data_IF_597346045165
#
_entry.id   IF_597346045165
#
_cell.length_a   1.000
_cell.length_b   1.000
_cell.length_c   1.000
_cell.angle_alpha   90.00
_cell.angle_beta   90.00
_cell.angle_gamma   90.00
#
_symmetry.space_group_name_H-M   'P 1'
#
loop_
_entity.id
_entity.type
_entity.pdbx_description
1 polymer ?
#
# COMPACT_ATOMS: atom_id res chain seq x y z
N UNK A 1 -47.19 23.20 11.22
CA UNK A 1 -45.85 23.74 10.30
C UNK A 1 -45.01 23.63 11.38
N UNK A 2 -44.68 23.96 12.33
CA UNK A 2 -42.71 23.92 13.17
C UNK A 2 -43.06 22.20 13.73
N UNK A 3 -43.46 21.60 13.94
CA UNK A 3 -43.79 20.42 14.62
C UNK A 3 -43.37 18.86 13.66
N UNK A 4 -43.73 19.40 12.42
CA UNK A 4 -43.47 18.52 11.02
C UNK A 4 -42.03 18.67 10.29
N UNK A 5 -41.76 19.93 10.56
CA UNK A 5 -40.35 20.22 10.23
C UNK A 5 -39.80 19.69 11.66
N UNK A 6 -39.82 19.77 12.45
CA UNK A 6 -38.94 18.94 13.21
C UNK A 6 -38.67 17.67 13.26
N UNK A 7 -39.73 17.13 13.35
CA UNK A 7 -40.20 15.46 12.76
C UNK A 7 -39.17 15.14 11.76
N UNK A 8 -39.27 16.00 10.23
CA UNK A 8 -38.49 15.65 9.25
C UNK A 8 -37.26 16.08 9.16
N UNK A 9 -36.45 16.53 9.92
CA UNK A 9 -35.24 17.13 10.23
C UNK A 9 -34.86 16.09 11.47
N UNK A 10 -35.36 15.19 12.26
CA UNK A 10 -34.93 14.32 13.18
C UNK A 10 -34.22 13.32 12.23
N UNK A 11 -36.00 12.64 11.15
CA UNK A 11 -35.66 11.79 10.70
C UNK A 11 -34.87 12.03 9.49
N UNK A 12 -34.23 12.69 8.94
CA UNK A 12 -33.40 13.04 7.74
C UNK A 12 -31.88 12.60 9.14
N UNK A 13 -31.95 13.13 10.19
CA UNK A 13 -30.35 12.95 10.76
C UNK A 13 -30.75 11.68 11.07
N UNK A 14 -31.50 10.72 11.56
CA UNK A 14 -31.42 9.24 11.71
C UNK A 14 -31.09 8.45 10.97
N UNK A 15 -31.49 8.82 9.56
CA UNK A 15 -31.62 8.09 8.15
C UNK A 15 -29.54 8.56 7.60
N UNK A 16 -29.29 9.57 8.29
CA UNK A 16 -27.84 9.71 7.89
C UNK A 16 -26.67 9.28 8.64
N UNK A 17 -27.52 9.00 9.97
CA UNK A 17 -26.31 8.49 11.38
C UNK A 17 -26.40 6.98 10.49
N UNK A 18 -27.45 6.48 10.35
CA UNK A 18 -27.67 4.72 10.01
C UNK A 18 -26.81 4.70 9.12
N UNK A 19 -26.63 5.37 7.84
CA UNK A 19 -26.01 5.21 6.55
C UNK A 19 -24.56 5.22 6.79
N UNK A 20 -23.91 6.17 7.60
CA UNK A 20 -22.84 6.35 8.42
C UNK A 20 -22.35 5.19 8.75
N UNK A 21 -23.04 4.87 9.89
CA UNK A 21 -22.48 3.19 10.42
C UNK A 21 -22.67 2.20 9.37
N UNK A 22 -23.90 2.03 8.68
CA UNK A 22 -23.63 0.93 7.22
C UNK A 22 -22.18 0.83 6.58
N UNK A 23 -21.89 2.56 5.82
CA UNK A 23 -20.65 2.72 4.83
C UNK A 23 -19.30 1.98 6.34
N UNK A 24 -19.78 2.41 7.75
CA UNK A 24 -18.25 2.33 8.23
C UNK A 24 -18.23 0.94 8.42
N UNK A 25 -19.15 -0.14 8.60
CA UNK A 25 -18.98 -1.63 8.73
C UNK A 25 -18.52 -2.10 7.31
N UNK A 26 -18.80 -1.67 6.35
CA UNK A 26 -18.52 -2.22 4.85
C UNK A 26 -16.93 -2.15 4.90
N UNK A 27 -16.87 -0.41 5.10
CA UNK A 27 -15.23 -0.34 5.06
C UNK A 27 -14.09 -0.91 6.07
N UNK A 28 -15.14 -1.60 7.36
CA UNK A 28 -14.08 -2.12 8.45
C UNK A 28 -13.97 -3.75 7.93
N UNK A 29 -15.06 -4.31 6.58
CA UNK A 29 -15.57 -5.42 6.68
C UNK A 29 -14.29 -5.66 5.23
N UNK A 30 -13.99 -4.66 4.10
CA UNK A 30 -13.23 -4.69 3.23
C UNK A 30 -12.08 -4.57 3.44
N UNK A 31 -11.53 -3.74 4.60
CA UNK A 31 -10.12 -3.80 5.11
C UNK A 31 -10.10 -4.85 5.74
N UNK A 32 -10.92 -5.62 6.32
CA UNK A 32 -10.01 -7.04 7.13
C UNK A 32 -10.33 -8.36 5.68
N UNK A 33 -10.29 -8.09 4.66
CA UNK A 33 -10.47 -9.09 3.37
C UNK A 33 -9.42 -8.68 3.39
N UNK A 34 -9.03 -7.44 2.80
CA UNK A 34 -7.91 -7.06 2.16
C UNK A 34 -6.39 -7.48 3.46
N UNK A 35 -6.36 -7.25 4.71
CA UNK A 35 -5.85 -7.59 5.74
C UNK A 35 -5.91 -9.10 5.45
N UNK A 36 -6.51 -9.88 5.34
CA UNK A 36 -6.29 -11.45 5.12
C UNK A 36 -6.01 -11.91 4.02
N UNK A 37 -6.15 -11.14 2.71
CA UNK A 37 -5.57 -11.54 1.80
C UNK A 37 -4.00 -11.41 1.73
N UNK A 38 -3.97 -10.37 2.15
CA UNK A 38 -1.97 -9.57 2.31
C UNK A 38 -1.65 -10.44 3.11
N UNK A 39 -2.34 -11.15 4.22
CA UNK A 39 -1.21 -11.64 5.15
C UNK A 39 -1.06 -13.46 4.05
N UNK A 40 -2.30 -13.82 3.59
CA UNK A 40 -2.08 -15.08 2.76
C UNK A 40 -1.10 -14.91 1.60
N UNK A 41 -0.42 -13.92 0.94
CA UNK A 41 0.36 -13.49 -0.29
C UNK A 41 1.67 -13.83 0.74
N UNK A 42 1.74 -12.88 2.06
CA UNK A 42 2.84 -13.04 2.46
C UNK A 42 3.45 -14.16 3.43
N UNK A 43 2.44 -15.07 3.32
CA UNK A 43 3.39 -16.48 3.67
C UNK A 43 3.30 -17.07 2.89
N UNK A 44 3.42 -16.79 1.86
CA UNK A 44 4.23 -17.81 0.31
C UNK A 44 5.48 -16.77 0.60
N UNK A 45 5.98 -16.07 1.18
CA UNK A 45 7.03 -15.77 1.32
C UNK A 45 8.05 -15.58 3.06
N UNK A 46 7.21 -16.76 3.75
CA UNK A 46 7.49 -16.99 5.05
C UNK A 46 9.60 -17.07 4.98
N UNK A 47 9.70 -17.77 4.05
CA UNK A 47 11.18 -18.62 4.59
C UNK A 47 12.23 -16.69 4.17
N UNK A 48 11.27 -15.90 3.91
CA UNK A 48 12.38 -14.30 3.74
C UNK A 48 11.68 -13.93 5.09
N UNK A 49 13.00 -13.56 5.78
CA UNK A 49 13.25 -13.19 7.18
C UNK A 49 13.28 -11.36 7.18
N UNK A 50 12.54 -10.60 8.03
CA UNK A 50 12.85 -9.33 8.23
C UNK A 50 11.75 -8.70 8.16
N UNK A 51 12.01 -7.27 8.18
CA UNK A 51 10.97 -6.10 7.80
C UNK A 51 10.48 -6.12 6.64
N UNK A 52 9.16 -5.86 6.33
CA UNK A 52 8.70 -5.86 4.98
C UNK A 52 7.38 -4.90 4.52
N UNK A 53 7.13 -4.36 3.60
CA UNK A 53 6.14 -3.75 2.97
C UNK A 53 5.40 -4.08 2.09
N UNK A 54 4.12 -3.81 2.16
CA UNK A 54 3.28 -4.44 1.54
C UNK A 54 2.04 -3.64 0.87
N UNK A 55 1.70 -3.45 -0.36
CA UNK A 55 1.06 -2.63 -1.04
C UNK A 55 -0.03 -3.51 -2.24
N UNK A 56 -1.41 -3.06 -2.15
CA UNK A 56 -1.95 -4.16 -3.00
C UNK A 56 -2.62 -2.56 -3.60
N UNK A 57 -3.59 -3.29 -4.75
CA UNK A 57 -4.46 -2.61 -5.94
C UNK A 57 -5.45 -3.64 -6.04
N UNK A 58 -6.95 -3.40 -5.50
CA UNK A 58 -7.80 -4.70 -5.62
C UNK A 58 -8.06 -5.97 -5.25
N UNK A 59 -7.37 -5.83 -4.20
CA UNK A 59 -6.97 -7.16 -3.29
C UNK A 59 -6.67 -8.33 -4.59
N UNK A 60 -5.82 -7.69 -5.45
CA UNK A 60 -5.43 -8.73 -6.78
C UNK A 60 -3.98 -8.69 -7.22
N UNK A 61 -3.42 -7.43 -7.22
CA UNK A 61 -2.07 -7.08 -7.52
C UNK A 61 -1.34 -6.52 -6.36
N UNK A 62 -0.12 -7.14 -6.12
CA UNK A 62 0.61 -6.96 -5.09
C UNK A 62 1.86 -6.48 -5.44
N UNK A 63 2.66 -5.44 -4.66
CA UNK A 63 3.77 -5.03 -4.78
C UNK A 63 4.87 -5.54 -3.21
N UNK A 64 5.40 -6.05 -3.47
CA UNK A 64 6.08 -6.52 -1.83
C UNK A 64 7.67 -6.27 -1.55
N UNK A 65 8.04 -5.55 -0.67
CA UNK A 65 9.44 -5.35 -0.59
C UNK A 65 10.11 -5.62 0.70
N UNK A 66 10.71 -6.20 0.74
CA UNK A 66 11.76 -7.00 2.00
C UNK A 66 13.17 -6.26 1.93
N UNK A 67 13.00 -5.80 3.57
CA UNK A 67 14.16 -5.33 3.99
C UNK A 67 15.60 -6.20 4.35
N UNK A 68 16.67 -6.62 3.54
CA UNK A 68 17.63 -7.49 4.37
C UNK A 68 19.00 -6.48 4.62
N UNK A 69 19.84 -6.80 5.49
CA UNK A 69 20.86 -6.85 5.96
C UNK A 69 21.33 -5.20 5.03
N UNK A 70 21.63 -6.08 3.68
CA UNK A 70 22.25 -4.26 2.53
C UNK A 70 21.78 -4.15 1.25
N UNK A 71 20.43 -4.67 1.46
CA UNK A 71 19.55 -4.42 -0.09
C UNK A 71 18.21 -5.00 0.01
N UNK A 72 17.96 -4.49 -0.51
CA UNK A 72 15.68 -4.61 -0.89
C UNK A 72 15.65 -6.05 -2.21
N UNK A 73 14.37 -6.82 -1.16
CA UNK A 73 14.17 -8.16 -2.36
C UNK A 73 13.08 -7.45 -2.96
N UNK A 74 12.29 -7.17 -3.72
CA UNK A 74 10.90 -6.24 -4.53
C UNK A 74 10.25 -7.71 -5.30
N UNK A 75 8.46 -7.56 -5.03
CA UNK A 75 8.07 -8.88 -5.97
C UNK A 75 6.91 -7.84 -6.08
N UNK A 76 6.46 -8.54 -7.32
CA UNK A 76 4.92 -8.08 -8.18
C UNK A 76 4.37 -9.33 -7.68
N UNK A 77 3.26 -9.54 -7.55
CA UNK A 77 2.74 -10.51 -7.13
C UNK A 77 1.03 -10.54 -7.61
N UNK A 78 0.62 -11.44 -8.26
CA UNK A 78 -0.80 -11.06 -8.98
C UNK A 78 -1.63 -12.90 -8.19
N UNK A 79 -2.58 -12.41 -8.11
CA UNK A 79 -3.44 -13.50 -7.29
C UNK A 79 -4.63 -13.64 -8.07
N UNK A 80 -5.60 -14.44 -7.94
CA UNK A 80 -7.14 -14.68 -8.29
C UNK A 80 -8.19 -14.40 -7.00
N UNK A 81 -9.08 -15.17 -7.41
CA UNK A 81 -10.30 -14.53 -6.38
C UNK A 81 -10.45 -15.10 -5.05
N UNK A 82 -9.74 -16.97 -4.76
CA UNK A 82 -9.42 -17.42 -3.92
C UNK A 82 -8.07 -17.27 -3.08
N UNK A 83 -6.98 -16.52 -3.94
CA UNK A 83 -5.62 -16.21 -3.12
C UNK A 83 -4.76 -17.70 -3.97
N UNK A 84 -5.05 -18.09 -4.88
CA UNK A 84 -3.98 -18.91 -5.50
C UNK A 84 -2.90 -17.56 -6.51
N UNK A 85 -1.87 -18.13 -6.08
CA UNK A 85 -0.54 -16.96 -6.90
C UNK A 85 -0.77 -17.47 -8.53
N UNK A 86 -0.91 -16.45 -9.67
CA UNK A 86 -1.17 -16.44 -10.65
C UNK A 86 0.17 -16.11 -11.13
N UNK A 87 0.87 -14.89 -10.38
CA UNK A 87 2.58 -14.41 -11.20
C UNK A 87 3.19 -14.04 -9.57
N UNK A 88 4.14 -14.61 -9.72
CA UNK A 88 5.20 -13.81 -8.83
C UNK A 88 6.59 -13.74 -9.52
N UNK A 89 6.86 -12.04 -10.01
CA UNK A 89 8.05 -11.34 -10.61
C UNK A 89 8.91 -10.71 -9.60
N UNK A 90 10.21 -11.05 -9.45
CA UNK A 90 11.16 -10.47 -8.43
C UNK A 90 11.36 -9.40 -9.54
N UNK A 91 11.36 -8.16 -8.63
CA UNK A 91 11.68 -6.80 -9.68
C UNK A 91 13.70 -6.20 -8.92
N UNK A 92 14.67 -7.03 -10.13
CA UNK A 92 15.62 -6.54 -10.15
C UNK A 92 16.60 -5.45 -10.25
N UNK A 93 15.97 -4.80 -9.18
CA UNK A 93 16.36 -2.51 -9.12
C UNK A 93 17.67 -3.19 -8.72
N UNK A 94 18.04 -4.00 -7.35
CA UNK A 94 19.54 -3.88 -6.99
C UNK A 94 20.40 -3.87 -7.83
N UNK A 95 19.95 -5.29 -8.16
CA UNK A 95 20.57 -6.08 -9.35
C UNK A 95 21.58 -5.13 -10.27
N UNK A 96 20.09 -4.55 -10.88
CA UNK A 96 20.74 -2.91 -12.14
C UNK A 96 21.24 -2.47 -11.47
N UNK A 97 21.16 -1.56 -10.03
CA UNK A 97 22.12 -0.40 -9.62
C UNK A 97 23.82 -0.92 -9.64
N UNK A 98 23.95 -2.10 -9.29
CA UNK A 98 24.69 -2.92 -8.63
C UNK A 98 25.73 -2.88 -10.24
N UNK A 99 24.64 -3.43 -11.49
CA UNK A 99 25.55 -3.77 -12.72
C UNK A 99 25.67 -2.33 -13.58
N UNK A 100 25.21 -0.90 -12.97
CA UNK A 100 25.16 0.69 -13.50
C UNK A 100 26.56 0.75 -12.92
N UNK A 101 27.22 0.78 -11.54
CA UNK A 101 27.72 0.61 -10.75
C UNK A 101 29.11 0.64 -11.06
N UNK A 102 29.10 -1.06 -11.59
CA UNK A 102 30.32 -1.51 -12.30
C UNK A 102 30.86 -0.91 -13.30
N UNK A 103 29.96 -0.11 -14.35
CA UNK A 103 30.70 0.35 -15.57
C UNK A 103 31.48 1.23 -15.34
N UNK A 104 32.79 1.80 -15.79
CA UNK A 104 34.08 2.21 -15.69
C UNK A 104 33.65 3.78 -16.31
N UNK A 105 32.11 3.58 -17.33
CA UNK A 105 31.77 4.63 -18.47
C UNK A 105 30.32 4.64 -18.69
N UNK A 106 29.98 5.50 -17.73
CA UNK A 106 27.79 4.97 -18.20
C UNK A 106 27.62 6.53 -19.18
N UNK A 107 26.92 6.54 -20.15
CA UNK A 107 26.53 7.66 -20.68
C UNK A 107 25.34 7.85 -19.87
N UNK A 108 24.86 9.24 -20.22
CA UNK A 108 24.09 10.26 -19.58
C UNK A 108 22.33 10.03 -19.04
N UNK A 109 21.75 8.90 -20.18
CA UNK A 109 20.40 8.65 -19.76
C UNK A 109 20.49 7.45 -18.38
N UNK A 110 21.93 6.72 -18.10
CA UNK A 110 22.21 5.27 -17.60
C UNK A 110 22.47 5.98 -16.06
N UNK A 111 23.21 7.25 -16.02
CA UNK A 111 23.84 7.92 -14.95
C UNK A 111 22.33 8.43 -14.64
N UNK A 112 21.50 8.88 -15.54
CA UNK A 112 19.67 9.81 -14.72
C UNK A 112 19.17 8.46 -13.54
N UNK A 113 19.03 7.59 -14.54
CA UNK A 113 18.40 5.58 -13.97
C UNK A 113 19.10 5.78 -12.91
N UNK A 114 20.82 6.00 -12.63
CA UNK A 114 20.99 5.43 -11.71
C UNK A 114 20.84 6.27 -10.73
N UNK A 115 20.76 7.62 -11.01
CA UNK A 115 20.30 8.58 -9.24
C UNK A 115 18.98 8.03 -9.30
N UNK A 116 17.49 7.70 -9.92
CA UNK A 116 16.64 7.92 -9.72
C UNK A 116 16.54 6.37 -8.92
N UNK A 117 17.28 5.41 -9.28
CA UNK A 117 17.09 4.49 -8.48
C UNK A 117 17.66 4.39 -6.92
N UNK A 118 18.81 5.29 -7.10
CA UNK A 118 19.33 5.64 -5.78
C UNK A 118 18.26 6.43 -4.71
N UNK A 119 18.12 7.39 -5.46
CA UNK A 119 16.81 8.43 -4.54
C UNK A 119 15.46 7.13 -4.22
N UNK A 120 15.32 6.22 -5.28
CA UNK A 120 14.04 5.39 -4.75
C UNK A 120 14.39 4.53 -3.36
N UNK A 121 15.75 4.14 -3.56
CA UNK A 121 16.31 3.56 -2.58
C UNK A 121 16.51 4.14 -0.76
N UNK A 122 16.69 5.38 -1.23
CA UNK A 122 16.38 6.21 0.05
C UNK A 122 14.92 6.32 0.55
N UNK A 123 14.15 6.08 -0.29
CA UNK A 123 12.82 6.24 0.28
C UNK A 123 11.98 5.35 0.66
N UNK A 124 12.72 4.28 0.08
CA UNK A 124 12.48 2.88 0.33
C UNK A 124 13.19 2.66 2.13
N UNK A 125 14.26 3.32 2.13
CA UNK A 125 14.93 3.02 3.73
C UNK A 125 14.41 3.74 4.75
N UNK A 126 13.88 4.82 3.86
CA UNK A 126 13.17 5.97 4.84
C UNK A 126 11.22 5.30 5.30
N UNK A 127 10.81 4.38 4.40
CA UNK A 127 9.67 3.72 4.73
C UNK A 127 9.65 2.48 5.53
N UNK A 128 10.96 2.04 6.56
CA UNK A 128 10.99 1.19 6.93
C UNK A 128 11.21 1.88 8.87
N UNK A 129 11.23 3.01 8.24
CA UNK A 129 11.12 3.82 9.80
C UNK A 129 9.69 3.36 10.49
N UNK A 130 9.80 3.01 11.97
CA UNK A 130 7.96 2.37 12.26
C UNK A 130 7.42 3.81 12.85
N UNK A 131 8.63 4.44 13.50
CA UNK A 131 8.07 5.36 13.85
C UNK A 131 7.55 6.81 13.49
N UNK A 132 7.45 6.61 11.96
CA UNK A 132 6.02 8.00 11.48
C UNK A 132 5.24 7.05 11.13
N UNK A 133 5.12 5.91 11.35
CA UNK A 133 3.05 5.62 11.28
C UNK A 133 2.54 5.22 12.34
N UNK A 134 1.40 5.53 12.53
CA UNK A 134 -0.12 4.90 12.88
C UNK A 134 -0.14 3.64 13.22
N UNK A 135 -0.08 3.16 14.31
CA UNK A 135 -0.32 1.59 14.68
C UNK A 135 -1.60 1.01 14.58
N UNK A 136 -2.70 1.88 14.39
CA UNK A 136 -4.18 1.94 14.15
C UNK A 136 -4.52 1.36 12.84
N UNK A 137 -5.39 0.71 12.63
CA UNK A 137 -5.39 0.34 11.06
C UNK A 137 -6.76 1.76 10.62
N UNK A 138 -6.62 2.22 9.42
CA UNK A 138 -6.72 3.23 8.88
C UNK A 138 -8.19 2.62 7.50
N UNK A 139 -9.03 3.20 8.16
CA UNK A 139 -10.53 2.49 7.44
C UNK A 139 -11.34 3.85 6.83
N UNK A 140 -10.61 4.96 7.45
CA UNK A 140 -11.14 6.07 7.00
C UNK A 140 -10.30 7.28 7.58
N UNK A 141 -10.51 8.22 6.51
CA UNK A 141 -9.35 9.82 7.12
C UNK A 141 -9.99 10.84 7.37
N UNK A 142 -10.70 11.77 8.25
CA UNK A 142 -11.29 12.42 8.61
C UNK A 142 -10.92 13.64 7.36
N UNK A 143 -11.74 14.35 6.56
CA UNK A 143 -11.52 15.46 5.99
C UNK A 143 -11.00 15.25 4.37
N UNK A 144 -10.92 13.41 4.45
CA UNK A 144 -10.21 12.83 3.26
C UNK A 144 -10.75 13.21 2.14
N UNK A 145 -10.12 13.48 0.81
CA UNK A 145 -10.79 13.39 -0.36
C UNK A 145 -10.24 12.27 -1.09
N UNK A 146 -11.50 10.90 -1.16
CA UNK A 146 -11.52 9.94 -1.99
C UNK A 146 -11.70 10.54 -3.46
N UNK A 147 -10.62 10.33 -4.57
CA UNK A 147 -10.72 10.26 -6.01
C UNK A 147 -11.47 8.85 -6.05
N UNK A 148 -13.02 8.49 -6.39
CA UNK A 148 -13.49 7.31 -7.06
C UNK A 148 -12.07 6.83 -7.81
N UNK A 149 -11.31 5.52 -7.49
CA UNK A 149 -10.57 4.63 -7.71
C UNK A 149 -10.38 3.67 -7.55
N UNK A 150 -9.32 2.60 -7.77
CA UNK A 150 -8.92 1.03 -7.04
C UNK A 150 -9.16 1.18 -5.78
N UNK A 151 -9.84 0.41 -5.00
CA UNK A 151 -9.82 -0.15 -3.85
C UNK A 151 -8.06 -0.28 -3.48
N UNK A 152 -7.01 0.29 -2.82
CA UNK A 152 -5.78 0.10 -2.14
C UNK A 152 -5.48 -0.46 -0.82
N UNK A 153 -4.34 -1.50 -0.44
CA UNK A 153 -4.28 -1.66 0.96
C UNK A 153 -2.79 -1.75 1.08
N UNK A 154 -2.16 -1.36 2.64
CA UNK A 154 -1.01 -0.91 2.57
C UNK A 154 -0.64 -1.26 4.22
N UNK A 155 0.52 -2.06 4.66
CA UNK A 155 1.25 -2.27 5.51
C UNK A 155 2.39 -2.45 5.24
N UNK A 156 2.92 -1.98 6.58
CA UNK A 156 4.55 -2.33 6.92
C UNK A 156 4.45 -3.08 8.08
N UNK A 157 5.06 -4.57 8.46
CA UNK A 157 5.51 -5.44 8.80
C UNK A 157 6.91 -5.06 9.59
N UNK A 158 7.21 -5.20 10.72
CA UNK A 158 8.49 -5.27 11.65
C UNK A 158 9.22 -6.76 11.30
N UNK A 159 10.03 -7.24 11.73
CA UNK A 159 10.73 -8.44 12.12
C UNK A 159 9.72 -10.04 13.02
N UNK A 160 9.10 -8.95 13.69
CA UNK A 160 7.82 -9.57 14.87
C UNK A 160 6.61 -9.83 14.36
N UNK A 161 6.47 -9.07 13.07
CA UNK A 161 5.47 -9.03 12.37
C UNK A 161 4.03 -7.78 12.72
N UNK A 162 4.48 -7.07 13.46
CA UNK A 162 3.52 -6.33 14.25
C UNK A 162 3.75 -5.04 13.18
N UNK A 163 2.22 -4.53 12.94
CA UNK A 163 1.79 -3.76 12.01
C UNK A 163 2.01 -2.50 12.07
N UNK A 164 2.36 -1.46 11.17
CA UNK A 164 2.62 -0.16 10.90
C UNK A 164 1.98 0.57 9.98
N UNK A 165 1.90 1.29 9.94
CA UNK A 165 1.17 2.55 8.95
C UNK A 165 -0.42 1.95 7.72
N UNK A 166 -0.82 1.00 8.62
CA UNK A 166 -1.92 0.00 7.75
C UNK A 166 -3.39 0.61 7.29
N UNK A 167 -3.54 0.81 6.18
CA UNK A 167 -4.64 1.40 5.76
C UNK A 167 -5.54 0.48 4.60
N UNK A 168 -6.79 0.52 4.80
CA UNK A 168 -7.59 -0.11 3.36
C UNK A 168 -8.68 1.31 3.03
N UNK A 169 -8.06 2.07 2.17
CA UNK A 169 -8.45 3.22 1.24
C UNK A 169 -8.65 3.05 -0.40
N UNK A 170 -9.26 4.37 -0.90
CA UNK A 170 -9.33 4.39 -2.25
C UNK A 170 -7.59 4.37 -2.82
N UNK A 171 -7.58 3.90 -3.91
CA UNK A 171 -5.76 4.77 -4.32
C UNK A 171 -4.95 5.92 -4.56
N UNK A 172 -6.23 6.73 -4.84
CA UNK A 172 -5.62 8.31 -4.81
C UNK A 172 -6.93 8.57 -3.47
N UNK A 173 -6.20 8.95 -2.45
CA UNK A 173 -6.78 9.43 -1.05
C UNK A 173 -5.89 10.82 -0.70
N UNK A 174 -6.24 12.06 -0.23
CA UNK A 174 -6.23 13.09 0.00
C UNK A 174 -6.30 13.65 1.31
N UNK A 175 -5.22 13.50 2.23
CA UNK A 175 -3.84 13.78 2.18
C UNK A 175 -3.50 11.97 2.25
N UNK A 176 -2.31 11.74 1.42
CA UNK A 176 -2.01 10.36 1.80
C UNK A 176 -2.28 9.80 3.17
N UNK A 177 -2.13 8.42 3.34
CA UNK A 177 -2.26 8.30 4.63
C UNK A 177 -0.57 7.92 4.76
N UNK A 178 0.18 7.29 3.80
CA UNK A 178 1.88 7.19 3.92
C UNK A 178 2.19 8.73 3.43
N UNK A 179 4.13 8.26 3.27
CA UNK A 179 4.32 9.16 2.52
C UNK A 179 4.41 9.38 1.09
N UNK A 180 4.38 10.27 0.50
CA UNK A 180 3.61 10.55 -0.85
C UNK A 180 4.39 9.83 -2.12
N UNK A 181 5.81 9.98 -1.47
CA UNK A 181 7.05 9.64 -2.41
C UNK A 181 6.93 7.72 -2.42
N UNK A 182 6.86 7.57 -1.51
CA UNK A 182 6.85 6.01 -1.20
C UNK A 182 5.21 5.41 -2.03
N UNK A 183 4.57 5.94 -1.85
CA UNK A 183 3.07 5.96 -2.38
C UNK A 183 3.46 6.28 -3.71
N UNK A 184 3.92 7.29 -4.39
CA UNK A 184 4.19 7.57 -6.03
C UNK A 184 4.92 6.11 -6.50
N UNK A 185 5.85 6.10 -5.48
CA UNK A 185 6.89 4.59 -6.12
C UNK A 185 6.08 3.84 -6.13
N UNK A 186 5.39 2.79 -5.18
CA UNK A 186 4.53 1.94 -5.15
C UNK A 186 3.60 1.29 -6.45
N UNK A 187 2.51 3.02 -6.78
CA UNK A 187 1.67 2.54 -7.59
C UNK A 187 2.53 2.20 -9.50
N UNK A 188 3.65 3.37 -9.07
CA UNK A 188 4.35 3.24 -10.55
C UNK A 188 5.18 1.59 -10.98
N UNK A 189 5.35 1.69 -9.45
CA UNK A 189 6.03 -0.26 -9.73
C UNK A 189 4.75 -1.20 -9.86
N UNK A 190 3.70 -1.21 -9.57
CA UNK A 190 2.90 -1.79 -10.03
C UNK A 190 2.29 -1.55 -10.97
N UNK A 191 2.19 -0.37 -11.74
CA UNK A 191 1.68 -0.22 -13.04
C UNK A 191 2.57 -0.41 -13.89
N UNK A 192 3.96 -0.13 -14.09
CA UNK A 192 4.88 -0.91 -15.01
C UNK A 192 4.82 -2.01 -15.02
N UNK A 193 4.61 -2.86 -13.81
CA UNK A 193 4.05 -4.82 -14.26
C UNK A 193 3.01 -5.39 -14.09
N UNK A 194 2.09 -5.04 -14.13
CA UNK A 194 0.53 -4.97 -14.45
C UNK A 194 0.51 -4.95 -15.48
N UNK A 195 -0.69 -5.51 -16.45
CA UNK A 195 -1.02 -5.95 -17.52
C UNK A 195 -2.00 -5.80 -17.84
#
# INVERSE_FOLDING_TARGET
>A
MKKIATICITLCITCFCYAQSDWKEISDSLALESRVRADIVLSKFDTISGKKILYSLLNKDYYIIFQLDNYYKEYVVTIDSICNILVIKEVGNDKEIEKLKAKKFLPKNKRKLLKQLKENREIISDAFNANQYCTELITSLPNATYIAGVPSYFVMKDENNKRYGEYSLSSITTPCPINPNLWAYLIRKLSENID
#
